data_IF_267511674198
#
_entry.id   IF_267511674198
#
_cell.length_a   1.000
_cell.length_b   1.000
_cell.length_c   1.000
_cell.angle_alpha   90.00
_cell.angle_beta   90.00
_cell.angle_gamma   90.00
#
_symmetry.space_group_name_H-M   'P 1'
#
loop_
_entity.id
_entity.type
_entity.pdbx_description
1 polymer ?
#
# COMPACT_ATOMS: atom_id res chain seq x y z
N UNK A 1 -33.18 -10.39 -2.04
CA UNK A 1 -33.41 -8.64 -2.66
C UNK A 1 -32.00 -8.33 -2.71
N UNK A 2 -31.30 -8.19 -4.20
CA UNK A 2 -29.93 -7.96 -3.64
C UNK A 2 -29.01 -6.68 -3.23
N UNK A 3 -28.09 -6.84 -2.42
CA UNK A 3 -27.34 -6.02 -1.87
C UNK A 3 -27.46 -4.39 -2.70
N UNK A 4 -27.18 -4.33 -3.65
CA UNK A 4 -27.04 -3.40 -4.25
C UNK A 4 -28.39 -2.53 -3.97
N UNK A 5 -29.44 -2.59 -3.56
CA UNK A 5 -30.55 -1.59 -2.55
C UNK A 5 -30.38 -0.81 -1.67
N UNK A 6 -28.80 -1.02 -1.02
CA UNK A 6 -28.84 -0.85 0.35
C UNK A 6 -27.65 0.58 0.20
N UNK A 7 -26.92 0.93 -1.16
CA UNK A 7 -25.76 2.12 -1.67
C UNK A 7 -26.27 2.83 -2.07
N UNK A 8 -26.82 3.94 -2.46
CA UNK A 8 -27.12 4.81 -3.27
C UNK A 8 -25.86 5.53 -3.51
N UNK A 9 -25.61 5.50 -4.78
CA UNK A 9 -24.36 6.04 -5.41
C UNK A 9 -23.16 5.29 -5.49
N UNK A 10 -23.45 3.76 -5.02
CA UNK A 10 -22.57 2.65 -5.42
C UNK A 10 -21.71 2.81 -7.07
N UNK A 11 -20.82 2.97 -7.53
CA UNK A 11 -20.34 2.92 -8.94
C UNK A 11 -19.86 1.43 -9.09
N UNK A 12 -19.52 0.80 -8.40
CA UNK A 12 -18.51 -0.70 -8.59
C UNK A 12 -17.97 -1.29 -7.34
N UNK A 13 -17.77 -2.58 -7.76
CA UNK A 13 -17.15 -3.49 -6.86
C UNK A 13 -16.03 -4.01 -7.28
N UNK A 14 -14.87 -4.24 -6.61
CA UNK A 14 -13.80 -4.72 -6.48
C UNK A 14 -13.62 -6.18 -5.67
N UNK A 15 -12.93 -6.95 -6.47
CA UNK A 15 -13.07 -8.39 -6.27
C UNK A 15 -11.32 -8.51 -5.33
N UNK A 16 -11.08 -8.56 -3.96
CA UNK A 16 -10.30 -8.66 -3.31
C UNK A 16 -10.27 -10.26 -2.76
N UNK A 17 -9.00 -10.47 -2.15
CA UNK A 17 -8.87 -11.68 -1.42
C UNK A 17 -9.58 -11.83 -0.01
N UNK A 18 -10.32 -12.58 0.68
CA UNK A 18 -11.23 -13.11 1.67
C UNK A 18 -10.82 -11.73 2.65
N UNK A 19 -9.78 -11.30 3.03
CA UNK A 19 -9.20 -10.43 4.59
C UNK A 19 -8.36 -9.08 3.69
N UNK A 20 -8.77 -8.05 3.62
CA UNK A 20 -8.16 -6.72 3.55
C UNK A 20 -7.44 -6.54 4.61
N UNK A 21 -6.04 -5.80 4.70
CA UNK A 21 -5.60 -5.36 5.76
C UNK A 21 -5.78 -4.06 5.95
N UNK A 22 -5.35 -3.18 4.20
CA UNK A 22 -4.88 -1.74 4.08
C UNK A 22 -5.37 -1.36 2.96
N UNK A 23 -5.49 -0.31 2.55
CA UNK A 23 -5.89 0.60 1.44
C UNK A 23 -5.41 1.99 1.41
N UNK A 24 -5.54 2.29 0.06
CA UNK A 24 -4.78 3.67 0.00
C UNK A 24 -5.24 4.53 -0.85
N UNK A 25 -5.70 5.62 -1.54
CA UNK A 25 -6.18 6.74 -2.75
C UNK A 25 -4.66 6.98 -3.21
N UNK A 26 -4.03 6.98 -4.10
CA UNK A 26 -3.33 7.71 -4.94
C UNK A 26 -3.90 9.72 -4.31
N UNK A 27 -2.55 10.23 -4.16
CA UNK A 27 -2.65 11.68 -4.30
C UNK A 27 -3.41 12.51 -5.02
N UNK A 28 -3.54 11.82 -6.39
CA UNK A 28 -3.81 12.03 -7.99
C UNK A 28 -5.39 11.45 -8.03
N UNK A 29 -5.86 11.06 -7.12
CA UNK A 29 -7.18 10.20 -7.02
C UNK A 29 -8.32 9.72 -8.35
N UNK A 30 -6.65 9.21 -9.25
CA UNK A 30 -6.82 8.25 -10.06
C UNK A 30 -6.75 6.43 -9.78
N UNK A 31 -5.87 6.69 -8.80
CA UNK A 31 -5.41 5.10 -8.99
C UNK A 31 -6.06 4.73 -7.10
N UNK A 32 -6.38 3.42 -6.79
CA UNK A 32 -6.02 3.31 -4.99
C UNK A 32 -5.59 1.61 -5.12
N UNK A 33 -4.71 1.86 -4.02
CA UNK A 33 -4.32 0.05 -3.85
C UNK A 33 -4.65 -0.66 -2.47
N UNK A 34 -5.36 -1.76 -2.98
CA UNK A 34 -5.50 -2.86 -1.52
C UNK A 34 -4.49 -3.85 -1.19
N UNK A 35 -4.34 -3.81 -0.26
CA UNK A 35 -3.59 -5.02 -0.26
C UNK A 35 -4.16 -5.76 0.80
N UNK A 36 -4.52 -7.39 0.22
CA UNK A 36 -5.45 -8.31 1.12
C UNK A 36 -4.52 -9.82 1.51
N UNK A 37 -4.89 -10.56 1.94
CA UNK A 37 -4.44 -11.40 1.96
C UNK A 37 -3.60 -12.63 1.19
N UNK A 38 -3.94 -12.07 0.10
CA UNK A 38 -3.47 -12.69 -1.06
C UNK A 38 -2.46 -11.99 -2.17
N UNK A 39 -2.66 -10.82 -2.46
CA UNK A 39 -1.99 -9.82 -3.22
C UNK A 39 -1.86 -8.23 -3.07
N UNK A 40 -1.22 -7.63 -3.54
CA UNK A 40 -1.90 -6.26 -3.31
C UNK A 40 -2.04 -5.92 -5.02
N UNK A 41 -2.88 -4.99 -4.88
CA UNK A 41 -3.92 -5.30 -6.17
C UNK A 41 -4.48 -3.21 -6.26
N UNK A 42 -3.70 -2.91 -7.33
CA UNK A 42 -3.67 -1.74 -7.92
C UNK A 42 -5.00 -1.55 -9.00
N UNK A 43 -6.19 -1.03 -8.44
CA UNK A 43 -7.42 -0.29 -9.33
C UNK A 43 -6.98 1.31 -9.94
N UNK A 44 -7.45 1.31 -11.06
CA UNK A 44 -8.32 3.10 -11.48
C UNK A 44 -9.31 3.58 -11.09
N UNK A 45 -9.26 4.38 -10.66
CA UNK A 45 -10.76 5.36 -9.95
C UNK A 45 -11.25 5.94 -11.24
N UNK A 46 -10.96 5.90 -12.53
CA UNK A 46 -11.23 6.86 -13.11
C UNK A 46 -12.79 6.64 -13.55
N UNK A 47 -13.41 7.87 -14.22
CA UNK A 47 -14.87 7.88 -14.53
C UNK A 47 -16.22 7.02 -13.95
N UNK A 48 -15.69 6.95 -13.23
CA UNK A 48 -16.59 6.11 -11.83
C UNK A 48 -16.67 4.55 -12.40
N UNK A 49 -15.86 4.14 -13.08
CA UNK A 49 -15.65 2.75 -13.52
C UNK A 49 -13.98 2.03 -13.14
N UNK A 50 -14.38 1.44 -11.97
CA UNK A 50 -13.59 0.82 -11.10
C UNK A 50 -13.00 -0.47 -11.95
N UNK A 51 -11.62 -0.38 -12.58
CA UNK A 51 -11.22 -1.40 -13.50
C UNK A 51 -9.69 -1.84 -12.67
N UNK A 52 -9.33 -3.29 -12.48
CA UNK A 52 -8.53 -3.95 -12.58
C UNK A 52 -7.37 -3.78 -13.87
N UNK A 53 -6.39 -3.18 -13.91
CA UNK A 53 -5.94 -2.05 -14.61
C UNK A 53 -4.17 -2.45 -14.71
N UNK A 54 -3.79 -2.43 -13.47
CA UNK A 54 -2.08 -2.30 -13.66
C UNK A 54 -1.62 -4.14 -13.46
N UNK A 55 -1.62 -4.65 -11.96
CA UNK A 55 -1.43 -5.78 -11.62
C UNK A 55 -1.72 -6.22 -10.28
N UNK A 56 -1.81 -7.55 -10.22
CA UNK A 56 -1.74 -8.10 -8.51
C UNK A 56 -0.57 -8.89 -8.62
N UNK A 57 0.16 -8.17 -7.01
CA UNK A 57 1.24 -9.28 -7.05
C UNK A 57 1.14 -10.46 -5.96
N UNK A 58 0.68 -11.98 -6.71
CA UNK A 58 0.16 -12.76 -5.89
C UNK A 58 1.30 -13.35 -4.84
N UNK A 59 2.36 -12.80 -4.68
CA UNK A 59 3.53 -13.30 -3.38
C UNK A 59 3.70 -12.60 -2.63
N UNK A 60 2.62 -12.86 -1.52
CA UNK A 60 2.68 -12.45 -0.13
C UNK A 60 4.02 -13.04 0.67
N UNK A 61 4.89 -11.66 0.73
CA UNK A 61 5.83 -12.07 1.54
C UNK A 61 4.80 -11.80 3.26
N UNK A 62 5.10 -12.79 3.74
CA UNK A 62 4.44 -13.01 5.55
C UNK A 62 5.29 -11.48 6.24
N UNK A 63 4.40 -10.94 7.06
CA UNK A 63 5.19 -9.56 7.22
C UNK A 63 4.28 -8.61 6.70
N UNK A 64 3.89 -8.17 5.76
CA UNK A 64 3.48 -7.22 5.34
C UNK A 64 2.04 -6.75 5.65
N UNK A 65 1.96 -5.42 6.54
CA UNK A 65 0.08 -5.15 6.86
C UNK A 65 -0.09 -3.75 6.28
N UNK A 66 0.64 -2.88 5.92
CA UNK A 66 0.29 -1.66 5.45
C UNK A 66 0.74 -1.14 3.95
N UNK A 67 -0.02 -0.40 3.43
CA UNK A 67 0.45 0.16 2.30
C UNK A 67 0.04 1.16 1.71
N UNK A 68 0.77 2.24 0.96
CA UNK A 68 0.50 3.68 1.06
C UNK A 68 0.99 4.47 -0.40
N UNK A 69 0.49 5.26 -0.69
CA UNK A 69 0.99 5.93 -1.82
C UNK A 69 2.04 6.92 -1.69
N UNK A 70 2.85 7.09 -2.51
CA UNK A 70 4.21 8.27 -2.75
C UNK A 70 3.30 9.23 -2.98
N UNK A 71 3.52 10.19 -2.95
CA UNK A 71 3.16 12.00 -3.32
C UNK A 71 3.43 11.76 -4.95
N UNK A 72 4.32 11.54 -5.57
CA UNK A 72 4.10 11.42 -6.71
C UNK A 72 2.85 10.63 -7.95
N UNK A 73 2.05 9.80 -6.99
CA UNK A 73 0.76 9.21 -7.53
C UNK A 73 1.67 8.25 -8.39
N UNK A 74 2.44 7.68 -8.76
CA UNK A 74 3.41 6.59 -9.79
C UNK A 74 3.79 5.44 -8.63
N UNK A 75 4.24 5.76 -7.21
CA UNK A 75 4.58 4.38 -6.65
C UNK A 75 3.60 4.60 -5.10
N UNK A 76 4.09 3.35 -4.53
CA UNK A 76 3.21 2.81 -3.60
C UNK A 76 4.54 2.40 -2.81
N UNK A 77 4.12 1.82 -1.26
CA UNK A 77 5.41 1.92 -0.49
C UNK A 77 4.67 0.28 0.38
N UNK A 78 4.89 -0.48 0.33
CA UNK A 78 4.06 -2.10 1.25
C UNK A 78 5.54 -2.00 2.64
N UNK A 79 4.68 -1.58 3.42
CA UNK A 79 5.48 -2.27 4.79
C UNK A 79 4.97 -3.12 5.77
N UNK A 80 6.01 -3.65 6.79
CA UNK A 80 6.16 -5.08 6.98
C UNK A 80 5.35 -4.15 8.34
N UNK A 81 4.11 -5.27 9.10
CA UNK A 81 3.48 -5.26 10.57
C UNK A 81 4.73 -5.24 11.41
N UNK A 82 3.66 -4.67 12.84
CA UNK A 82 3.91 -4.58 13.92
C UNK A 82 4.83 -5.88 14.85
N UNK A 83 4.56 -6.55 13.97
CA UNK A 83 5.61 -7.94 14.63
C UNK A 83 6.85 -8.01 14.59
N UNK A 84 7.16 -7.24 13.07
CA UNK A 84 8.55 -7.83 13.05
C UNK A 84 9.38 -7.39 13.72
N UNK A 85 10.73 -7.67 14.13
CA UNK A 85 11.91 -6.86 15.14
C UNK A 85 13.08 -6.60 13.79
N UNK A 86 12.51 -6.86 12.47
CA UNK A 86 13.67 -6.63 11.32
C UNK A 86 12.19 -6.43 10.06
N UNK A 87 11.94 -5.31 10.10
CA UNK A 87 11.22 -4.80 8.69
C UNK A 87 11.79 -4.92 7.70
N UNK A 88 11.33 -5.24 6.61
CA UNK A 88 11.79 -5.17 5.32
C UNK A 88 10.59 -4.41 4.50
N UNK A 89 10.59 -3.27 4.19
CA UNK A 89 9.97 -2.14 3.14
C UNK A 89 10.31 -2.45 1.64
N UNK A 90 9.32 -2.24 0.67
CA UNK A 90 9.51 -2.38 -0.65
C UNK A 90 8.69 -1.20 -1.17
N UNK A 91 9.27 -0.14 -2.16
CA UNK A 91 8.15 0.44 -3.02
C UNK A 91 8.63 0.08 -4.40
N UNK A 92 6.94 0.07 -5.14
CA UNK A 92 6.94 -0.64 -6.24
C UNK A 92 6.17 0.74 -7.41
N UNK A 93 6.34 1.04 -8.48
CA UNK A 93 5.93 1.23 -9.18
C UNK A 93 4.36 1.06 -9.69
N UNK A 94 3.80 2.04 -9.81
CA UNK A 94 1.87 1.47 -9.78
C UNK A 94 1.41 0.85 -11.12
N UNK A 95 2.66 1.13 -12.52
CA UNK A 95 1.79 0.45 -13.38
C UNK A 95 2.79 -0.46 -14.04
N UNK A 96 4.13 -0.90 -13.72
CA UNK A 96 4.94 -1.94 -13.86
C UNK A 96 5.06 -3.06 -12.99
N UNK A 97 4.87 -2.86 -11.62
CA UNK A 97 5.00 -3.52 -10.73
C UNK A 97 6.27 -3.88 -10.02
N UNK A 98 7.40 -2.98 -10.98
CA UNK A 98 8.54 -3.17 -10.63
C UNK A 98 8.78 -2.88 -9.53
N UNK A 99 9.68 -3.73 -8.71
CA UNK A 99 10.08 -3.08 -7.13
C UNK A 99 11.50 -2.19 -7.51
N UNK A 100 10.87 -0.56 -7.06
CA UNK A 100 11.87 0.54 -7.50
C UNK A 100 12.95 0.05 -6.41
N UNK A 101 12.79 0.04 -4.69
CA UNK A 101 13.32 0.38 -4.08
C UNK A 101 13.32 -1.01 -2.98
N UNK A 102 14.13 -1.18 -1.71
CA UNK A 102 14.14 -2.39 -1.03
C UNK A 102 14.60 -1.44 0.17
N UNK A 103 13.85 -1.43 1.45
CA UNK A 103 14.51 -0.92 2.87
C UNK A 103 14.49 -2.15 3.62
N UNK A 104 15.55 -2.20 4.80
CA UNK A 104 15.75 -2.71 5.74
C UNK A 104 15.85 -1.65 6.96
N UNK A 105 15.09 -2.44 8.09
CA UNK A 105 14.46 -1.71 9.29
C UNK A 105 15.25 -2.14 10.11
N UNK A 106 15.19 -1.84 11.83
CA UNK A 106 15.03 -2.84 13.14
C UNK A 106 14.44 -1.95 13.88
N UNK A 107 13.11 -2.86 14.20
CA UNK A 107 12.03 -2.06 14.75
C UNK A 107 10.60 -2.28 13.74
N UNK A 108 9.96 -1.68 14.32
CA UNK A 108 8.72 -0.66 13.91
C UNK A 108 8.53 0.44 12.65
N UNK A 109 8.00 0.08 11.62
CA UNK A 109 7.73 1.55 11.10
C UNK A 109 6.20 2.08 11.28
N UNK A 110 6.33 3.40 12.10
CA UNK A 110 4.77 3.98 12.06
C UNK A 110 4.64 4.68 11.06
N UNK A 111 5.37 5.36 10.56
CA UNK A 111 4.99 6.37 9.36
C UNK A 111 6.39 6.66 8.24
N UNK A 112 5.47 6.55 6.68
CA UNK A 112 6.80 7.46 5.69
C UNK A 112 6.26 8.39 5.28
N UNK A 113 7.45 9.09 4.75
CA UNK A 113 7.05 10.83 4.21
C UNK A 113 6.13 10.25 3.10
N UNK A 114 5.48 10.87 2.60
CA UNK A 114 4.84 11.07 1.25
C UNK A 114 5.77 11.04 0.14
N UNK A 115 7.31 11.67 0.39
CA UNK A 115 7.70 11.90 -0.68
C UNK A 115 9.03 10.52 -1.00
N UNK A 116 8.78 9.55 0.09
CA UNK A 116 9.50 8.42 0.51
C UNK A 116 10.94 8.43 1.03
N UNK A 117 11.64 9.82 1.29
CA UNK A 117 12.67 10.45 1.46
C UNK A 117 12.83 10.37 3.17
N UNK A 118 11.56 10.84 4.13
CA UNK A 118 11.67 10.87 5.28
C UNK A 118 11.14 9.31 5.74
N UNK A 119 11.95 8.66 6.82
CA UNK A 119 11.73 7.82 7.44
C UNK A 119 11.60 8.17 9.02
N UNK A 120 9.91 7.52 9.49
CA UNK A 120 9.97 7.87 10.61
C UNK A 120 9.76 6.49 11.46
N UNK A 121 10.67 5.99 12.25
CA UNK A 121 10.59 4.74 12.82
C UNK A 121 10.81 5.47 14.50
N UNK A 122 9.54 4.84 15.59
CA UNK A 122 9.63 5.02 16.84
C UNK A 122 8.63 3.55 17.52
N UNK A 123 8.77 2.79 18.41
CA UNK A 123 9.23 3.29 19.94
C UNK A 123 10.34 2.66 20.47
N UNK A 124 10.96 1.72 20.09
CA UNK A 124 12.19 1.09 21.08
C UNK A 124 12.88 2.08 21.87
N UNK A 125 13.55 2.90 21.04
CA UNK A 125 14.13 4.60 21.57
C UNK A 125 13.47 5.87 22.04
N UNK A 126 12.31 5.64 21.67
CA UNK A 126 11.62 6.76 21.79
C UNK A 126 11.92 7.97 21.01
N UNK A 127 12.98 7.65 19.38
CA UNK A 127 13.42 8.54 18.87
C UNK A 127 12.62 8.84 17.36
N UNK A 128 13.24 9.69 17.01
CA UNK A 128 12.79 9.82 14.95
C UNK A 128 13.92 9.80 13.80
N UNK A 129 13.94 8.70 13.66
CA UNK A 129 15.34 8.59 12.76
C UNK A 129 15.10 8.90 11.18
N UNK A 130 15.85 9.88 10.67
CA UNK A 130 16.07 9.62 9.19
C UNK A 130 16.75 8.84 8.28
N UNK A 131 16.03 7.91 7.20
CA UNK A 131 17.41 7.51 6.32
C UNK A 131 17.11 7.74 5.25
N UNK A 132 18.07 7.80 4.48
CA UNK A 132 18.18 7.73 3.11
C UNK A 132 17.70 6.77 2.57
N UNK A 133 17.32 6.10 1.33
CA UNK A 133 17.74 4.87 0.56
C UNK A 133 19.01 4.95 0.02
N UNK A 134 19.59 3.51 0.22
CA UNK A 134 20.78 3.33 -0.17
C UNK A 134 20.57 2.78 -2.15
#
# INVERSE_FOLDING_TARGET
ASERAAYKGLVGTVACGPKIWSMSFSPDGRHFVIQDSDALRVWSAGDHVVQKRSWAREERRAGLSEVRFLQDSESIVALPGRDELRATGETYHIETGVVESRFRWKGYVEHVSPSGKLQVLTPIDYNVHQNEPE
#
